data_IF_448984546445
#
_entry.id   IF_448984546445
#
_cell.length_a   1.000
_cell.length_b   1.000
_cell.length_c   1.000
_cell.angle_alpha   90.00
_cell.angle_beta   90.00
_cell.angle_gamma   90.00
#
_symmetry.space_group_name_H-M   'P 1'
#
loop_
_entity.id
_entity.type
_entity.pdbx_description
1 polymer ?
#
# COMPACT_ATOMS: atom_id res chain seq x y z
N UNK A 1 -30.87 -32.04 -21.63
CA UNK A 1 -29.98 -30.89 -22.54
C UNK A 1 -30.47 -29.56 -22.12
N UNK A 2 -31.19 -29.25 -22.31
CA UNK A 2 -31.39 -27.88 -21.76
C UNK A 2 -30.96 -27.35 -20.13
N UNK A 3 -31.26 -27.78 -19.25
CA UNK A 3 -30.69 -27.24 -18.31
C UNK A 3 -28.94 -27.33 -18.17
N UNK A 4 -28.25 -28.19 -18.66
CA UNK A 4 -27.47 -27.73 -18.99
C UNK A 4 -26.67 -26.79 -19.74
N UNK A 5 -27.33 -26.19 -21.18
CA UNK A 5 -27.07 -25.20 -21.76
C UNK A 5 -27.14 -24.09 -21.02
N UNK A 6 -28.40 -23.91 -19.94
CA UNK A 6 -28.69 -23.08 -19.43
C UNK A 6 -27.80 -22.63 -18.17
N UNK A 7 -27.09 -23.85 -17.50
CA UNK A 7 -26.21 -23.16 -16.68
C UNK A 7 -24.85 -23.20 -17.07
N UNK A 8 -24.20 -23.31 -18.15
CA UNK A 8 -23.35 -23.10 -19.15
C UNK A 8 -23.42 -21.31 -19.61
N UNK A 9 -24.69 -20.93 -20.09
CA UNK A 9 -24.56 -19.63 -20.34
C UNK A 9 -24.72 -18.87 -18.97
N UNK A 10 -25.26 -19.28 -17.90
CA UNK A 10 -25.23 -18.58 -16.45
C UNK A 10 -23.55 -18.06 -16.46
N UNK A 11 -22.97 -19.01 -16.76
CA UNK A 11 -21.84 -19.20 -15.73
C UNK A 11 -20.70 -18.56 -16.81
N UNK A 12 -20.73 -18.45 -18.25
CA UNK A 12 -20.12 -17.40 -18.96
C UNK A 12 -20.71 -16.18 -18.82
N UNK A 13 -21.54 -15.48 -18.93
CA UNK A 13 -22.81 -14.49 -18.27
C UNK A 13 -21.88 -13.99 -16.80
N UNK A 14 -21.89 -14.81 -15.84
CA UNK A 14 -21.11 -14.89 -14.49
C UNK A 14 -19.21 -14.09 -15.02
N UNK A 15 -19.01 -15.43 -15.69
CA UNK A 15 -17.35 -15.19 -16.09
C UNK A 15 -17.03 -13.53 -16.93
N UNK A 16 -17.94 -13.60 -17.60
CA UNK A 16 -17.79 -12.03 -19.00
C UNK A 16 -18.11 -10.60 -18.13
N UNK A 17 -18.85 -11.32 -16.29
CA UNK A 17 -18.96 -9.82 -15.57
C UNK A 17 -20.51 -9.20 -15.92
N UNK A 18 -21.47 -10.12 -16.98
CA UNK A 18 -22.76 -9.51 -17.01
C UNK A 18 -23.56 -9.66 -15.96
N UNK A 19 -23.01 -11.02 -15.35
CA UNK A 19 -23.97 -10.89 -13.75
C UNK A 19 -22.57 -11.02 -12.40
N UNK A 20 -23.47 -10.78 -11.64
CA UNK A 20 -22.91 -10.96 -10.14
C UNK A 20 -21.80 -12.21 -10.07
N UNK A 21 -20.59 -12.39 -9.53
CA UNK A 21 -20.25 -13.49 -8.59
C UNK A 21 -19.25 -13.84 -9.60
N UNK A 22 -18.26 -13.24 -10.08
CA UNK A 22 -17.06 -13.60 -11.20
C UNK A 22 -15.86 -13.44 -10.03
N UNK A 23 -15.93 -12.92 -8.90
CA UNK A 23 -14.69 -13.44 -8.00
C UNK A 23 -15.21 -14.50 -7.10
N UNK A 24 -16.65 -15.02 -7.24
CA UNK A 24 -16.94 -16.31 -6.33
C UNK A 24 -16.48 -17.68 -7.33
N UNK A 25 -16.89 -17.47 -8.16
CA UNK A 25 -16.45 -18.46 -9.73
C UNK A 25 -15.08 -18.14 -10.14
N UNK A 26 -14.32 -17.31 -10.08
CA UNK A 26 -12.90 -17.43 -9.97
C UNK A 26 -12.04 -18.50 -8.56
N UNK A 27 -12.78 -18.39 -7.82
CA UNK A 27 -12.28 -18.99 -6.24
C UNK A 27 -12.47 -20.67 -6.33
N UNK A 28 -13.61 -20.87 -6.63
CA UNK A 28 -14.42 -21.83 -7.01
C UNK A 28 -13.35 -22.97 -7.69
N UNK A 29 -13.21 -22.24 -8.91
CA UNK A 29 -12.41 -22.69 -9.99
C UNK A 29 -11.12 -22.85 -10.07
N UNK A 30 -10.79 -22.69 -9.11
CA UNK A 30 -9.19 -22.37 -8.38
C UNK A 30 -7.95 -21.44 -9.47
N UNK A 31 -8.67 -20.85 -10.08
CA UNK A 31 -8.39 -19.48 -10.85
C UNK A 31 -7.23 -18.39 -9.44
N UNK A 32 -7.56 -18.81 -8.40
CA UNK A 32 -7.04 -17.36 -7.58
C UNK A 32 -5.58 -17.80 -7.52
N UNK A 33 -5.58 -19.49 -7.37
CA UNK A 33 -3.88 -20.33 -6.92
C UNK A 33 -4.11 -20.34 -5.48
N UNK A 34 -2.41 -21.20 -5.46
CA UNK A 34 -2.90 -21.00 -3.74
C UNK A 34 -1.45 -20.56 -2.94
N UNK A 35 -1.79 -19.79 -2.05
CA UNK A 35 -0.56 -19.57 -1.12
C UNK A 35 0.94 -20.14 -1.22
N UNK A 36 2.28 -19.50 -1.14
CA UNK A 36 3.30 -20.02 -1.62
C UNK A 36 3.48 -20.76 -0.04
N UNK A 37 4.00 -21.73 -0.18
CA UNK A 37 4.75 -22.49 0.83
C UNK A 37 5.53 -21.61 1.92
N UNK A 38 5.27 -21.62 3.32
CA UNK A 38 6.17 -20.93 4.09
C UNK A 38 7.79 -20.93 3.81
N UNK A 39 8.28 -19.83 3.77
CA UNK A 39 9.97 -19.92 3.44
C UNK A 39 10.42 -20.67 4.72
N UNK A 40 11.46 -21.17 3.90
CA UNK A 40 13.00 -21.76 4.83
C UNK A 40 13.78 -20.46 5.00
N UNK A 41 14.53 -20.27 6.34
CA UNK A 41 15.32 -18.94 6.64
C UNK A 41 15.37 -18.80 7.85
N UNK A 42 16.17 -17.85 8.15
CA UNK A 42 16.13 -17.32 9.42
C UNK A 42 15.00 -15.85 9.75
N UNK A 43 14.36 -15.68 10.25
CA UNK A 43 12.92 -14.65 10.61
C UNK A 43 13.35 -13.15 11.10
N UNK A 44 12.52 -12.25 10.38
CA UNK A 44 13.13 -10.98 11.17
C UNK A 44 12.90 -11.02 12.41
N UNK A 45 13.02 -10.27 13.22
CA UNK A 45 13.13 -10.26 14.95
C UNK A 45 12.01 -9.17 14.71
N UNK A 46 11.12 -9.74 15.84
CA UNK A 46 9.60 -8.48 15.66
C UNK A 46 9.72 -7.78 17.31
N UNK A 47 9.25 -6.48 16.48
CA UNK A 47 9.38 -5.66 18.26
C UNK A 47 7.87 -5.16 17.95
N UNK A 48 7.07 -5.14 19.29
CA UNK A 48 5.53 -4.46 19.09
C UNK A 48 5.56 -3.47 19.91
N UNK A 49 5.23 -2.35 19.59
CA UNK A 49 4.97 -1.25 20.66
C UNK A 49 3.23 -0.84 20.43
N UNK A 50 2.45 -0.43 21.88
CA UNK A 50 1.62 0.19 21.48
C UNK A 50 2.02 1.51 21.88
N UNK A 51 1.03 2.60 20.85
CA UNK A 51 1.36 4.08 21.99
C UNK A 51 0.17 4.69 21.72
N UNK A 52 -0.75 5.53 22.33
CA UNK A 52 -1.74 6.84 22.40
C UNK A 52 -1.45 7.63 20.96
N UNK A 53 -2.02 7.68 19.73
CA UNK A 53 -2.24 8.66 18.67
C UNK A 53 -2.85 9.72 18.94
N UNK A 54 -2.64 10.88 19.06
CA UNK A 54 -3.06 12.07 18.75
C UNK A 54 -4.22 12.69 17.26
N UNK A 55 -3.29 12.13 16.24
CA UNK A 55 -4.30 11.89 15.26
C UNK A 55 -5.22 10.87 14.93
N UNK A 56 -5.23 9.28 15.34
CA UNK A 56 -6.34 8.33 15.04
C UNK A 56 -7.02 8.55 16.56
N UNK A 57 -7.04 9.74 17.43
CA UNK A 57 -7.96 9.41 19.00
C UNK A 57 -7.59 7.89 19.34
N UNK A 58 -7.15 6.96 19.35
CA UNK A 58 -6.90 5.61 19.99
C UNK A 58 -5.96 5.29 20.04
N UNK A 59 -5.90 4.40 20.85
CA UNK A 59 -4.49 3.28 21.13
C UNK A 59 -3.81 2.52 19.82
N UNK A 60 -2.74 2.87 19.06
CA UNK A 60 -2.88 2.36 17.99
C UNK A 60 -1.02 1.02 18.24
N UNK A 61 -1.55 0.33 17.57
CA UNK A 61 -0.41 -1.08 17.36
C UNK A 61 0.59 -0.46 16.58
N UNK A 62 2.28 -0.81 17.03
CA UNK A 62 3.18 -0.35 15.60
C UNK A 62 3.98 -2.08 15.85
N UNK A 63 4.44 -3.01 14.84
CA UNK A 63 4.90 -3.49 14.54
C UNK A 63 6.19 -3.33 13.79
N UNK A 64 7.36 -3.39 14.12
CA UNK A 64 8.55 -2.88 13.56
C UNK A 64 9.65 -4.54 13.40
N UNK A 65 9.68 -4.97 11.95
CA UNK A 65 10.45 -6.43 11.50
C UNK A 65 12.08 -5.61 11.23
N UNK A 66 12.86 -6.37 11.96
CA UNK A 66 14.35 -5.99 12.02
C UNK A 66 14.51 -7.01 10.97
N UNK A 67 15.09 -7.09 10.20
CA UNK A 67 15.93 -8.35 9.41
C UNK A 67 17.06 -9.05 10.28
N UNK A 68 17.34 -10.12 9.87
CA UNK A 68 18.44 -11.06 10.85
C UNK A 68 19.77 -10.62 10.31
N UNK A 69 20.60 -10.27 11.39
CA UNK A 69 21.98 -9.96 11.30
C UNK A 69 22.57 -8.91 11.01
N UNK A 70 21.31 -8.00 11.55
CA UNK A 70 21.69 -6.47 11.04
C UNK A 70 22.65 -5.96 11.89
N UNK A 71 23.66 -5.52 11.59
CA UNK A 71 24.85 -5.10 12.63
C UNK A 71 24.00 -3.72 13.47
N UNK A 72 23.62 -2.94 12.72
CA UNK A 72 23.47 -1.84 13.24
C UNK A 72 22.10 -1.31 12.91
N UNK A 73 21.02 -0.81 13.67
CA UNK A 73 20.01 0.17 13.31
C UNK A 73 19.93 1.28 12.16
N UNK A 74 21.03 1.43 12.97
CA UNK A 74 21.12 3.22 12.09
C UNK A 74 21.49 2.97 10.63
N UNK A 75 21.70 2.12 10.12
CA UNK A 75 21.61 1.68 8.45
C UNK A 75 21.15 0.72 7.84
N UNK A 76 19.44 1.06 8.77
CA UNK A 76 18.67 -0.16 7.97
C UNK A 76 17.58 1.17 7.72
N UNK A 77 17.60 1.69 6.47
CA UNK A 77 16.07 2.03 5.97
C UNK A 77 14.92 1.40 6.46
N UNK A 78 13.62 2.22 6.33
CA UNK A 78 12.23 2.25 6.83
C UNK A 78 11.22 1.70 5.61
N UNK A 79 10.66 0.91 5.54
CA UNK A 79 9.73 0.25 4.50
C UNK A 79 8.25 0.73 5.53
N UNK A 80 6.93 1.53 5.05
CA UNK A 80 6.10 1.09 5.79
C UNK A 80 4.83 0.27 5.06
N UNK A 81 4.82 -0.34 5.54
CA UNK A 81 3.19 -1.81 5.32
C UNK A 81 1.98 -1.49 5.80
N UNK A 82 1.35 -1.11 4.99
CA UNK A 82 -0.31 -1.04 5.21
C UNK A 82 -1.16 -2.29 4.55
N UNK A 83 -1.78 -2.39 6.05
CA UNK A 83 -2.80 -3.71 6.17
C UNK A 83 -3.73 -3.21 5.03
N UNK A 84 -4.37 -4.02 4.37
CA UNK A 84 -5.78 -4.32 3.73
C UNK A 84 -6.95 -3.74 5.19
N UNK A 85 -8.29 -4.06 4.32
CA UNK A 85 -9.64 -4.02 5.39
C UNK A 85 -9.68 -4.92 5.92
N UNK A 86 -10.11 -5.24 7.32
CA UNK A 86 -10.01 -6.56 8.10
C UNK A 86 -8.78 -7.11 8.45
N UNK A 87 -8.00 -6.63 7.73
CA UNK A 87 -6.85 -7.27 8.40
C UNK A 87 -6.29 -6.40 9.75
N UNK A 88 -5.31 -7.03 10.23
CA UNK A 88 -4.55 -6.39 11.75
C UNK A 88 -2.96 -6.26 10.98
N UNK A 89 -2.13 -5.18 11.93
CA UNK A 89 -0.84 -5.09 12.11
C UNK A 89 -0.05 -6.39 12.18
N UNK A 90 -0.85 -7.27 13.06
CA UNK A 90 0.22 -8.69 13.11
C UNK A 90 -0.06 -9.32 11.73
N UNK A 91 -1.51 -9.30 11.53
CA UNK A 91 -1.77 -10.12 10.17
C UNK A 91 -0.39 -9.85 9.19
N UNK A 92 -0.43 -8.44 9.01
CA UNK A 92 0.23 -8.25 8.07
C UNK A 92 1.69 -8.39 8.33
N UNK A 93 2.22 -8.02 9.86
CA UNK A 93 3.61 -8.51 9.83
C UNK A 93 4.17 -9.83 9.88
N UNK A 94 2.95 -11.14 9.99
CA UNK A 94 3.42 -12.34 9.64
C UNK A 94 3.77 -12.78 7.99
N UNK A 95 2.86 -11.76 7.11
CA UNK A 95 2.84 -11.91 5.73
C UNK A 95 4.32 -11.50 5.49
N UNK A 96 4.93 -10.60 6.07
CA UNK A 96 5.88 -9.33 5.75
C UNK A 96 7.00 -10.47 6.22
N UNK A 97 6.98 -10.78 7.03
CA UNK A 97 7.83 -11.62 7.75
C UNK A 97 8.21 -12.73 6.67
N UNK A 98 7.12 -12.96 6.52
CA UNK A 98 7.55 -14.56 5.27
C UNK A 98 8.21 -13.81 4.16
N UNK A 99 7.21 -12.92 3.69
CA UNK A 99 8.44 -12.11 2.50
C UNK A 99 9.67 -11.53 2.54
N UNK A 100 10.16 -10.94 3.35
CA UNK A 100 11.65 -10.68 4.07
C UNK A 100 12.46 -11.92 4.42
N UNK A 101 11.71 -13.16 4.52
CA UNK A 101 12.63 -14.34 4.53
C UNK A 101 12.60 -14.78 3.12
N UNK A 102 11.66 -15.00 1.98
CA UNK A 102 11.64 -15.13 0.75
C UNK A 102 12.78 -14.52 -0.40
N UNK A 103 12.53 -13.56 0.11
CA UNK A 103 13.41 -12.09 -0.33
C UNK A 103 14.93 -12.05 0.00
N UNK A 104 15.05 -12.50 1.11
CA UNK A 104 16.16 -12.14 1.95
C UNK A 104 16.76 -10.99 2.14
N UNK A 105 15.61 -9.94 2.63
CA UNK A 105 15.72 -8.85 2.71
C UNK A 105 17.02 -8.59 4.09
N UNK A 106 17.96 -7.40 3.74
CA UNK A 106 18.91 -7.23 4.89
C UNK A 106 18.86 -5.73 5.03
N UNK A 107 18.66 -4.95 4.39
CA UNK A 107 19.03 -3.23 4.45
C UNK A 107 18.02 -2.37 4.50
N UNK A 108 16.79 -3.04 5.22
CA UNK A 108 15.69 -1.86 5.81
C UNK A 108 14.98 -3.01 6.58
N UNK A 109 14.47 -2.20 7.53
CA UNK A 109 13.07 -3.13 8.73
C UNK A 109 11.87 -2.02 7.72
N UNK A 110 10.91 -3.19 8.30
CA UNK A 110 9.41 -3.35 7.94
C UNK A 110 8.72 -2.78 9.24
N UNK A 111 8.00 -1.64 8.97
CA UNK A 111 6.66 -1.22 10.23
C UNK A 111 5.09 -1.28 9.15
N UNK A 112 4.72 -2.36 10.54
CA UNK A 112 3.23 -2.43 10.25
C UNK A 112 2.96 -2.02 11.35
N UNK A 113 2.02 -0.82 10.77
CA UNK A 113 0.67 -0.12 11.84
C UNK A 113 -0.41 -0.24 11.49
N UNK A 114 -1.34 0.04 12.74
CA UNK A 114 -2.72 -0.18 12.73
C UNK A 114 -3.17 1.00 11.76
N UNK A 115 -3.76 1.25 10.82
CA UNK A 115 -4.67 2.19 10.40
C UNK A 115 -6.07 2.29 10.51
N UNK A 116 -6.89 1.40 11.39
CA UNK A 116 -8.15 1.08 11.55
C UNK A 116 -8.91 0.77 10.25
N UNK A 117 -9.92 0.55 9.58
CA UNK A 117 -10.88 0.46 8.43
C UNK A 117 -11.15 1.47 7.45
N UNK A 118 -10.16 3.05 7.59
CA UNK A 118 -10.71 3.78 7.53
C UNK A 118 -10.01 4.44 5.89
N UNK A 119 -9.87 3.49 5.25
CA UNK A 119 -9.30 4.13 3.43
C UNK A 119 -7.93 4.72 4.39
N UNK A 120 -7.02 4.67 5.25
CA UNK A 120 -5.69 5.60 5.44
C UNK A 120 -5.77 6.91 5.33
N UNK A 121 -7.24 7.24 4.97
CA UNK A 121 -6.98 8.98 4.72
C UNK A 121 -7.43 9.83 6.08
N UNK A 122 -7.53 10.86 6.08
CA UNK A 122 -8.33 12.07 7.34
C UNK A 122 -9.84 12.15 6.83
N UNK A 123 -10.60 11.23 8.23
CA UNK A 123 -12.10 11.42 8.59
C UNK A 123 -12.70 12.78 8.69
N UNK A 124 -13.75 12.92 8.28
CA UNK A 124 -14.45 14.15 9.11
C UNK A 124 -14.90 13.96 11.12
N UNK A 125 -14.37 13.15 11.14
CA UNK A 125 -14.52 12.98 12.53
C UNK A 125 -13.02 13.24 13.03
N UNK A 126 -12.11 13.77 12.70
CA UNK A 126 -10.33 14.01 13.03
C UNK A 126 -9.78 12.64 12.59
N UNK A 127 -10.34 11.02 12.93
CA UNK A 127 -9.39 10.36 12.70
C UNK A 127 -7.97 10.27 11.31
N UNK A 128 -6.88 10.85 11.11
CA UNK A 128 -6.24 10.81 10.43
C UNK A 128 -4.78 9.66 10.88
N UNK A 129 -5.20 8.61 9.65
CA UNK A 129 -3.91 7.71 9.65
C UNK A 129 -2.62 7.78 8.93
N UNK A 130 -2.77 8.75 7.85
CA UNK A 130 -1.44 9.51 7.18
C UNK A 130 -0.58 10.59 8.45
N UNK A 131 -1.27 11.22 9.37
CA UNK A 131 -1.00 12.12 9.86
C UNK A 131 -0.73 11.41 11.17
N UNK A 132 -0.92 10.23 11.58
CA UNK A 132 -0.23 9.76 12.18
C UNK A 132 0.94 8.84 12.22
N UNK A 133 1.17 8.45 10.79
CA UNK A 133 2.33 7.77 9.66
C UNK A 133 3.54 9.29 9.82
N UNK A 134 3.39 10.03 9.52
CA UNK A 134 4.28 11.46 9.63
C UNK A 134 4.96 11.64 10.83
N UNK A 135 3.44 12.29 11.89
CA UNK A 135 3.71 12.58 12.54
C UNK A 135 4.09 12.19 13.93
N UNK A 136 3.97 10.59 13.91
CA UNK A 136 4.09 9.84 15.34
C UNK A 136 4.72 8.42 14.83
N UNK A 137 4.94 7.88 13.82
CA UNK A 137 5.09 6.45 13.42
C UNK A 137 6.83 6.81 12.94
N UNK A 138 6.94 7.73 12.38
CA UNK A 138 8.01 8.06 11.68
C UNK A 138 9.41 8.72 12.63
N UNK A 139 9.19 9.47 13.40
CA UNK A 139 9.53 10.07 14.36
C UNK A 139 9.96 8.75 15.53
N UNK A 140 9.30 7.72 15.96
CA UNK A 140 8.95 7.14 16.55
C UNK A 140 10.48 5.59 16.25
N UNK A 141 10.37 5.89 14.81
CA UNK A 141 11.04 4.82 13.87
C UNK A 141 12.30 5.71 14.10
N UNK A 142 12.75 6.77 13.56
CA UNK A 142 13.89 7.79 14.33
C UNK A 142 14.50 7.25 15.40
N UNK A 143 13.39 8.05 16.67
CA UNK A 143 14.25 7.72 17.89
C UNK A 143 14.48 6.34 18.31
N UNK A 144 13.97 5.36 18.00
CA UNK A 144 14.49 3.64 17.39
C UNK A 144 15.89 3.48 16.74
N UNK A 145 16.14 4.66 16.42
CA UNK A 145 17.49 4.68 15.43
C UNK A 145 17.56 4.11 13.95
N UNK A 146 16.39 4.21 13.75
CA UNK A 146 16.11 3.85 12.05
C UNK A 146 16.47 4.80 11.03
N UNK A 147 16.63 4.51 9.55
CA UNK A 147 16.64 5.96 8.71
C UNK A 147 15.70 6.22 8.33
N UNK A 148 15.28 7.19 8.41
CA UNK A 148 13.78 8.01 8.30
C UNK A 148 13.49 8.79 7.22
N UNK A 149 14.87 9.36 6.78
CA UNK A 149 15.24 10.44 6.05
C UNK A 149 14.66 10.39 4.28
N UNK A 150 14.56 8.81 3.89
CA UNK A 150 14.29 8.26 2.48
C UNK A 150 13.27 7.11 3.05
N UNK A 151 12.34 7.04 2.86
CA UNK A 151 11.01 5.60 2.64
C UNK A 151 10.69 5.05 1.68
N UNK A 152 10.61 3.85 1.95
CA UNK A 152 9.68 2.81 0.74
C UNK A 152 8.10 2.44 1.47
N UNK A 153 7.16 2.06 0.89
CA UNK A 153 5.92 2.36 1.36
C UNK A 153 5.33 1.06 0.11
N UNK A 154 4.46 0.09 1.11
CA UNK A 154 3.95 -1.18 0.18
C UNK A 154 2.37 -1.06 1.41
N UNK A 155 1.70 -1.87 0.71
CA UNK A 155 0.59 -2.41 0.90
C UNK A 155 -0.42 -3.21 0.10
N UNK A 156 -1.67 -3.92 0.74
CA UNK A 156 -2.59 -4.29 -0.13
C UNK A 156 -3.96 -3.87 0.14
N UNK A 157 -4.61 -4.00 -0.91
CA UNK A 157 -5.82 -3.92 -0.84
C UNK A 157 -6.18 -2.31 -0.34
N UNK A 158 -7.21 -2.03 0.75
CA UNK A 158 -7.05 -0.92 1.55
C UNK A 158 -5.60 -0.52 1.69
N UNK A 159 -5.01 -1.23 2.11
CA UNK A 159 -3.47 -0.71 2.21
C UNK A 159 -2.73 0.01 0.89
N UNK A 160 -2.92 -0.91 0.18
CA UNK A 160 -2.54 -0.56 -1.48
C UNK A 160 -3.04 0.89 -2.35
N UNK A 161 -4.15 1.22 -1.44
CA UNK A 161 -4.87 2.50 -1.92
C UNK A 161 -4.01 3.45 -1.39
N UNK A 162 -4.08 2.83 0.30
CA UNK A 162 -3.31 4.10 1.12
C UNK A 162 -2.01 4.11 1.30
N UNK A 163 -1.06 3.28 0.32
CA UNK A 163 0.12 2.89 -0.02
C UNK A 163 0.81 4.20 -0.93
N UNK A 164 -0.55 4.19 -2.01
CA UNK A 164 -0.29 5.49 -3.47
C UNK A 164 -0.75 7.01 -2.99
N UNK A 165 -1.94 6.55 -1.85
CA UNK A 165 -2.58 8.09 -1.14
C UNK A 165 -1.44 8.75 -0.42
N UNK A 166 -0.70 7.90 0.76
CA UNK A 166 0.43 8.80 1.48
C UNK A 166 1.80 9.00 0.02
N UNK A 167 2.15 8.12 -0.44
CA UNK A 167 3.15 8.75 -1.35
C UNK A 167 3.50 9.62 -2.20
N UNK A 168 2.04 9.87 -2.48
CA UNK A 168 1.30 11.00 -3.56
C UNK A 168 1.74 12.30 -2.73
N UNK A 169 0.89 12.39 -1.08
CA UNK A 169 1.10 13.20 -0.28
C UNK A 169 2.41 13.50 0.16
N UNK A 170 3.27 12.80 0.32
CA UNK A 170 4.93 13.26 1.11
C UNK A 170 5.04 13.90 -0.32
N UNK A 171 5.29 13.27 -1.14
CA UNK A 171 5.64 13.71 -3.13
C UNK A 171 5.41 15.12 -2.99
N UNK A 172 4.13 15.20 -3.08
CA UNK A 172 3.19 16.85 -3.26
C UNK A 172 3.95 17.48 -1.95
N UNK A 173 4.36 17.81 -0.75
CA UNK A 173 4.39 18.29 0.25
C UNK A 173 6.11 18.69 0.03
N UNK A 174 6.36 17.44 -0.32
CA UNK A 174 8.23 17.87 -0.60
C UNK A 174 8.79 19.32 -1.78
N UNK A 175 7.80 18.83 -2.82
CA UNK A 175 7.79 19.91 -3.95
C UNK A 175 7.28 21.36 -3.42
N UNK A 176 6.67 21.63 -2.71
CA UNK A 176 6.17 22.70 -2.11
C UNK A 176 6.94 23.64 -1.39
N UNK A 177 7.74 22.19 -0.49
CA UNK A 177 8.90 23.09 0.21
C UNK A 177 10.02 23.28 -0.57
N UNK A 178 9.99 22.79 -1.60
CA UNK A 178 11.45 23.52 -1.95
C UNK A 178 11.25 24.22 -2.96
N UNK A 179 9.84 24.99 -3.93
CA UNK A 179 9.59 25.71 -4.44
C UNK A 179 9.73 26.72 -3.24
N UNK A 180 8.86 26.99 -1.81
CA UNK A 180 9.34 28.09 -1.45
C UNK A 180 10.99 27.88 -1.12
N UNK A 181 11.72 26.96 -0.53
CA UNK A 181 13.05 27.75 -0.53
C UNK A 181 14.29 28.25 -1.72
N UNK A 182 13.53 27.83 -3.29
CA UNK A 182 14.14 28.15 -4.11
C UNK A 182 13.24 29.75 -4.59
N UNK A 183 12.68 30.52 -3.81
CA UNK A 183 11.84 31.41 -3.77
C UNK A 183 12.92 32.70 -3.54
N UNK A 184 13.64 33.73 -3.83
CA UNK A 184 14.20 34.74 -3.17
C UNK A 184 13.69 35.83 -2.21
N UNK A 185 13.19 34.93 -0.98
CA UNK A 185 13.57 35.47 0.32
C UNK A 185 14.43 35.20 1.22
N UNK A 186 14.43 36.10 2.37
CA UNK A 186 15.56 36.04 3.07
C UNK A 186 15.67 34.67 3.86
N UNK A 187 17.10 33.95 3.99
CA UNK A 187 17.29 32.54 4.46
C UNK A 187 16.57 32.88 6.12
N UNK A 188 15.20 32.73 6.52
CA UNK A 188 15.16 31.83 7.15
C UNK A 188 15.30 30.55 7.96
N UNK A 189 15.78 30.33 9.00
CA UNK A 189 16.97 29.11 9.31
C UNK A 189 15.75 28.29 9.26
N UNK A 190 16.31 27.39 7.95
CA UNK A 190 15.70 26.12 7.63
C UNK A 190 15.40 24.90 8.95
N UNK A 191 14.30 24.95 9.72
CA UNK A 191 13.92 23.95 10.33
C UNK A 191 14.05 22.99 9.14
N UNK A 192 15.08 21.97 9.32
CA UNK A 192 15.02 20.83 8.11
C UNK A 192 13.10 20.27 7.89
N UNK A 193 12.53 20.26 6.84
CA UNK A 193 11.22 19.87 6.97
C UNK A 193 11.51 18.55 7.17
N UNK A 194 10.64 17.72 8.36
CA UNK A 194 11.10 16.32 8.44
C UNK A 194 10.13 15.57 7.66
N UNK A 195 10.00 15.99 6.75
CA UNK A 195 9.36 15.02 4.99
C UNK A 195 10.07 14.14 5.00
N UNK A 196 10.07 13.10 4.47
CA UNK A 196 10.73 11.94 3.90
C UNK A 196 10.81 12.50 2.65
N UNK A 197 11.69 11.80 2.18
CA UNK A 197 11.46 11.07 0.33
C UNK A 197 11.29 9.74 0.22
N UNK A 198 10.25 9.70 -0.38
CA UNK A 198 9.73 8.49 -0.93
C UNK A 198 10.33 7.81 -1.45
N UNK A 199 11.04 6.80 -1.14
CA UNK A 199 12.29 5.85 -2.40
C UNK A 199 11.78 5.28 -3.47
N UNK A 200 10.65 4.59 -3.08
CA UNK A 200 9.68 3.81 -3.90
C UNK A 200 8.29 3.19 -3.13
N UNK A 201 7.35 3.31 -4.10
CA UNK A 201 6.08 2.67 -3.34
C UNK A 201 5.77 1.00 -4.13
N UNK A 202 5.13 0.52 -3.47
CA UNK A 202 5.09 -1.38 -4.20
C UNK A 202 3.64 -1.45 -3.91
N UNK A 203 2.19 -1.27 -4.29
CA UNK A 203 0.74 -0.87 -4.31
C UNK A 203 0.14 -2.83 -4.72
N UNK A 204 -0.15 -3.63 -3.96
CA UNK A 204 -1.05 -4.85 -4.27
C UNK A 204 -2.08 -4.76 -4.23
N UNK A 205 -2.89 -5.25 -5.13
CA UNK A 205 -4.54 -4.50 -5.35
C UNK A 205 -4.99 -4.13 -4.90
N UNK A 206 -4.48 -2.67 -5.36
CA UNK A 206 -4.97 -1.27 -4.46
C UNK A 206 -6.53 -1.23 -4.38
N UNK A 207 -7.28 -0.72 -4.13
CA UNK A 207 -8.48 -0.59 -3.82
C UNK A 207 -9.29 0.93 -3.74
N UNK A 208 -8.75 1.01 -5.57
CA UNK A 208 -9.00 1.83 -6.22
C UNK A 208 -10.47 1.50 -6.94
N UNK A 209 -11.52 3.10 -6.58
CA UNK A 209 -12.84 2.84 -6.90
C UNK A 209 -12.87 3.90 -8.51
N UNK A 210 -13.44 3.57 -9.07
CA UNK A 210 -14.15 4.20 -10.29
C UNK A 210 -15.08 5.62 -9.80
N UNK A 211 -15.76 5.37 -8.88
CA UNK A 211 -16.77 6.50 -8.46
C UNK A 211 -16.85 6.34 -6.59
N UNK A 212 -17.47 7.53 -6.18
CA UNK A 212 -18.09 7.06 -4.68
C UNK A 212 -19.04 6.47 -4.55
N UNK A 213 -19.99 6.07 -5.49
CA UNK A 213 -21.07 4.99 -5.70
C UNK A 213 -20.39 3.82 -5.67
N UNK A 214 -19.01 2.87 -6.36
CA UNK A 214 -18.70 2.16 -6.46
C UNK A 214 -18.36 1.77 -5.08
N UNK A 215 -17.64 2.48 -4.07
CA UNK A 215 -17.15 2.51 -3.37
C UNK A 215 -17.94 2.44 -2.01
N UNK A 216 -18.67 3.49 -1.93
CA UNK A 216 -19.77 3.26 -0.86
C UNK A 216 -20.85 1.72 -1.14
N UNK A 217 -21.07 1.15 -2.23
CA UNK A 217 -21.52 0.10 -2.47
C UNK A 217 -20.16 -1.00 -2.09
N UNK A 218 -19.20 -1.04 -2.01
CA UNK A 218 -18.19 -2.33 -1.70
C UNK A 218 -17.66 -1.86 -0.35
N UNK A 219 -17.90 -0.92 0.34
CA UNK A 219 -17.49 -0.73 1.75
C UNK A 219 -18.06 0.72 2.09
N UNK A 220 -19.42 1.01 2.80
CA UNK A 220 -20.16 1.80 3.42
C UNK A 220 -19.06 3.22 3.95
N UNK A 221 -18.07 2.37 4.71
CA UNK A 221 -17.12 2.68 5.51
C UNK A 221 -15.69 3.73 4.61
N UNK A 222 -15.57 3.09 3.49
CA UNK A 222 -14.67 3.53 2.76
C UNK A 222 -14.03 5.58 2.55
N UNK A 223 -15.08 5.74 2.88
CA UNK A 223 -15.09 6.85 2.43
C UNK A 223 -16.44 7.99 3.24
N UNK A 224 -16.36 9.47 3.74
CA UNK A 224 -17.24 9.70 4.87
C UNK A 224 -18.68 10.60 3.61
N UNK A 225 -18.01 11.12 2.45
CA UNK A 225 -18.55 11.41 0.86
C UNK A 225 -18.19 11.85 0.18
N UNK A 226 -18.82 12.19 -0.77
CA UNK A 226 -18.78 12.42 -2.37
C UNK A 226 -17.54 13.24 -2.32
N UNK A 227 -17.68 14.20 -1.24
CA UNK A 227 -16.29 15.04 -1.23
C UNK A 227 -15.10 14.82 -0.84
N UNK A 228 -15.04 13.97 0.13
CA UNK A 228 -14.12 12.83 0.69
C UNK A 228 -13.79 12.33 -0.35
N UNK A 229 -14.24 11.14 -1.36
CA UNK A 229 -14.03 10.61 -1.88
C UNK A 229 -13.01 11.51 -3.29
N UNK A 230 -13.55 12.69 -3.84
CA UNK A 230 -12.81 13.26 -4.78
C UNK A 230 -11.41 13.95 -4.00
N UNK A 231 -11.62 14.14 -2.92
CA UNK A 231 -10.27 15.32 -2.37
C UNK A 231 -9.08 14.08 -2.10
N UNK A 232 -9.16 12.56 -1.99
CA UNK A 232 -8.56 11.90 -1.70
C UNK A 232 -8.17 10.27 -3.13
N UNK A 233 -9.10 11.18 -3.93
CA UNK A 233 -8.97 10.25 -5.61
C UNK A 233 -7.48 10.52 -6.00
N UNK A 234 -6.68 9.20 -6.13
CA UNK A 234 -5.28 8.75 -6.46
C UNK A 234 -5.20 9.40 -7.81
N UNK A 235 -6.16 9.32 -8.86
CA UNK A 235 -5.88 9.91 -9.92
C UNK A 235 -5.29 11.42 -9.48
N UNK A 236 -6.48 12.32 -9.22
CA UNK A 236 -6.14 13.40 -8.86
C UNK A 236 -5.04 14.19 -8.85
N UNK A 237 -3.94 13.64 -7.82
CA UNK A 237 -2.51 14.01 -7.44
C UNK A 237 -1.30 12.89 -8.16
N UNK A 238 -2.05 11.84 -9.09
CA UNK A 238 -1.01 10.97 -9.70
C UNK A 238 0.11 11.66 -10.11
N UNK A 239 0.17 13.25 -10.74
CA UNK A 239 1.35 13.99 -11.14
C UNK A 239 2.68 13.94 -10.23
N UNK A 240 2.11 13.63 -8.86
CA UNK A 240 3.22 13.34 -7.83
C UNK A 240 4.01 12.60 -7.79
N UNK A 241 3.60 11.39 -8.30
CA UNK A 241 4.64 9.89 -8.80
C UNK A 241 5.45 10.08 -9.63
N UNK A 242 5.49 11.64 -10.69
CA UNK A 242 6.13 11.18 -11.52
C UNK A 242 7.90 10.55 -11.41
N UNK A 243 7.89 11.21 -10.27
CA UNK A 243 9.59 10.85 -9.79
C UNK A 243 10.25 9.43 -8.68
N UNK A 244 9.04 9.30 -8.39
CA UNK A 244 9.00 8.16 -7.34
C UNK A 244 8.52 6.84 -7.98
N UNK A 245 9.78 5.87 -7.78
CA UNK A 245 9.51 4.65 -8.37
C UNK A 245 8.30 3.92 -8.13
N UNK A 246 7.64 3.44 -8.77
CA UNK A 246 6.09 2.96 -8.05
C UNK A 246 6.05 1.72 -9.24
N UNK A 247 5.62 0.42 -8.20
CA UNK A 247 5.15 -0.81 -8.64
C UNK A 247 4.12 -1.16 -8.26
N UNK A 248 3.03 -1.61 -9.38
CA UNK A 248 1.86 -1.95 -9.29
C UNK A 248 1.40 -3.23 -9.35
N UNK A 249 0.66 -4.06 -8.54
CA UNK A 249 0.20 -5.72 -9.10
C UNK A 249 -0.85 -5.52 -9.03
N UNK A 250 -2.25 -6.42 -9.60
CA UNK A 250 -3.37 -6.58 -9.46
C UNK A 250 -3.17 -8.04 -9.81
N UNK A 251 -4.63 -8.60 -8.96
CA UNK A 251 -4.80 -10.30 -9.90
C UNK A 251 -5.55 -9.98 -11.12
N UNK A 252 -5.74 -10.75 -12.09
CA UNK A 252 -6.38 -10.80 -13.31
C UNK A 252 -8.16 -10.85 -13.16
N UNK A 253 -8.19 -11.72 -12.13
CA UNK A 253 -9.78 -11.91 -11.08
C UNK A 253 -10.13 -11.12 -9.97
N UNK A 254 -9.38 -10.24 -9.71
CA UNK A 254 -9.35 -9.12 -8.89
C UNK A 254 -10.60 -7.79 -9.17
N UNK A 255 -11.32 -7.27 -8.33
CA UNK A 255 -12.51 -6.69 -8.60
C UNK A 255 -12.24 -5.79 -8.60
N UNK A 256 -10.95 -5.06 -8.11
CA UNK A 256 -9.95 -3.59 -8.60
C UNK A 256 -9.27 -3.81 -9.80
N UNK A 257 -9.08 -4.57 -10.55
CA UNK A 257 -7.98 -4.86 -11.85
C UNK A 257 -8.16 -3.76 -12.45
N UNK A 258 -9.10 -3.19 -13.22
CA UNK A 258 -9.46 -2.33 -14.32
C UNK A 258 -9.12 -0.81 -13.79
N UNK A 259 -9.40 -0.48 -12.08
CA UNK A 259 -8.81 0.66 -11.97
C UNK A 259 -7.44 0.60 -11.54
N UNK A 260 -6.55 -0.67 -10.93
CA UNK A 260 -5.28 -0.70 -10.74
C UNK A 260 -4.51 -0.57 -12.80
N UNK A 261 -5.17 -1.22 -13.18
CA UNK A 261 -4.82 -1.22 -14.77
C UNK A 261 -4.49 0.57 -15.30
N UNK A 262 -5.49 0.82 -15.23
CA UNK A 262 -6.25 2.55 -15.79
C UNK A 262 -5.15 3.40 -14.27
N UNK A 263 -4.69 3.06 -13.52
CA UNK A 263 -3.50 3.44 -12.89
C UNK A 263 -2.22 3.50 -13.26
N UNK A 264 -2.09 2.74 -13.41
CA UNK A 264 -0.51 1.79 -13.97
C UNK A 264 -0.42 2.63 -15.49
N UNK A 265 -1.09 2.79 -16.36
CA UNK A 265 -1.41 3.58 -17.83
C UNK A 265 -1.45 4.78 -17.40
N UNK A 266 -2.09 5.76 -16.80
CA UNK A 266 -1.85 7.04 -16.48
C UNK A 266 -0.49 7.05 -15.99
N UNK A 267 0.36 6.28 -15.44
CA UNK A 267 1.49 7.06 -14.53
C UNK A 267 2.50 6.71 -15.54
N UNK A 268 2.25 5.41 -16.45
CA UNK A 268 3.26 5.08 -17.51
C UNK A 268 3.50 6.50 -18.55
N UNK A 269 2.03 7.02 -18.59
CA UNK A 269 2.11 7.78 -19.73
C UNK A 269 2.65 9.41 -19.23
N UNK A 270 2.38 9.37 -17.89
CA UNK A 270 3.25 10.35 -17.19
C UNK A 270 4.24 10.56 -17.34
N UNK A 271 5.37 9.37 -16.89
CA UNK A 271 6.69 9.03 -16.98
C UNK A 271 7.37 8.40 -18.10
N UNK A 272 6.79 8.17 -19.02
CA UNK A 272 7.43 7.69 -20.07
C UNK A 272 7.95 6.17 -19.83
N UNK A 273 7.48 5.49 -19.27
CA UNK A 273 8.38 4.27 -18.48
C UNK A 273 7.01 3.35 -17.88
N UNK A 274 7.06 1.97 -18.13
CA UNK A 274 6.02 1.42 -18.08
C UNK A 274 6.26 1.29 -16.41
N UNK A 275 4.97 1.01 -15.60
CA UNK A 275 4.94 0.86 -14.67
C UNK A 275 5.35 -0.52 -13.80
N UNK A 276 6.45 -1.40 -13.29
CA UNK A 276 6.62 -2.59 -12.70
C UNK A 276 5.16 -3.26 -12.28
N UNK A 277 5.02 -4.46 -12.11
CA UNK A 277 4.45 -5.00 -11.51
C UNK A 277 3.00 -6.01 -12.59
N UNK A 278 1.98 -5.46 -12.81
CA UNK A 278 1.01 -5.34 -14.03
C UNK A 278 -0.26 -6.38 -13.46
N UNK A 279 -0.92 -7.22 -14.64
CA UNK A 279 -1.86 -7.85 -14.07
C UNK A 279 -1.53 -9.13 -14.29
N UNK A 280 -1.76 -9.88 -13.26
CA UNK A 280 -1.02 -11.15 -13.51
C UNK A 280 -2.19 -12.34 -12.48
N UNK A 281 -2.09 -13.51 -12.97
CA UNK A 281 -2.76 -14.51 -12.59
C UNK A 281 -3.56 -14.74 -10.94
N UNK A 282 -4.27 -14.54 -10.34
CA UNK A 282 -5.08 -14.37 -9.34
C UNK A 282 -6.33 -13.27 -8.57
N UNK A 283 -6.57 -13.55 -7.96
CA UNK A 283 -7.65 -13.19 -7.13
C UNK A 283 -7.38 -11.60 -6.17
N UNK A 284 -8.44 -11.30 -5.50
CA UNK A 284 -8.51 -10.31 -4.40
C UNK A 284 -8.09 -11.26 -3.07
N UNK A 285 -6.91 -11.67 -2.37
CA UNK A 285 -6.93 -12.79 -1.20
C UNK A 285 -5.27 -12.87 -1.10
N UNK A 286 -5.14 -13.32 -0.22
CA UNK A 286 -3.79 -13.37 0.90
C UNK A 286 -2.80 -14.32 0.25
N UNK A 287 -3.58 -15.12 -0.91
CA UNK A 287 -2.36 -16.15 -1.66
C UNK A 287 -2.25 -15.30 -3.21
N UNK A 288 -2.59 -14.45 -3.64
CA UNK A 288 -2.19 -13.40 -4.18
C UNK A 288 -0.90 -12.74 -3.72
N UNK A 289 -1.33 -11.78 -2.44
CA UNK A 289 -0.35 -10.97 -1.74
C UNK A 289 1.14 -12.06 -1.44
N UNK A 290 0.86 -13.07 -1.21
CA UNK A 290 1.63 -13.92 -0.67
C UNK A 290 2.82 -14.29 -1.47
N UNK A 291 2.22 -14.35 -2.30
CA UNK A 291 3.21 -14.26 -3.95
C UNK A 291 4.00 -13.28 -4.53
N UNK A 292 3.23 -12.22 -4.40
CA UNK A 292 4.06 -11.15 -4.86
C UNK A 292 4.36 -9.79 -3.91
N UNK A 293 3.93 -10.07 -2.68
CA UNK A 293 4.98 -9.28 -1.85
C UNK A 293 6.48 -9.57 -1.54
N UNK A 294 7.00 -10.74 -1.99
CA UNK A 294 9.00 -10.40 -1.91
C UNK A 294 9.28 -9.76 -2.72
N UNK A 295 8.49 -9.45 -4.33
CA UNK A 295 8.59 -9.11 -4.93
C UNK A 295 8.74 -7.40 -5.50
N UNK A 296 7.65 -7.14 -4.49
CA UNK A 296 7.38 -5.68 -3.88
C UNK A 296 8.16 -5.40 -2.79
N UNK A 297 9.12 -6.08 -1.90
CA UNK A 297 9.89 -5.72 -1.03
C UNK A 297 10.99 -5.67 -1.92
N UNK A 298 11.20 -6.16 -3.08
CA UNK A 298 12.67 -6.48 -3.46
C UNK A 298 12.79 -5.35 -4.12
N UNK A 299 11.56 -4.51 -5.37
CA UNK A 299 11.21 -4.03 -5.65
C UNK A 299 12.08 -2.52 -4.99
N UNK A 300 11.44 -1.88 -4.14
CA UNK A 300 11.57 -1.25 -2.69
C UNK A 300 13.04 -0.91 -2.46
N UNK A 301 13.30 -2.54 -2.09
CA UNK A 301 14.88 -2.70 -1.82
C UNK A 301 15.62 -1.56 -2.48
N UNK A 302 15.99 -2.09 -3.86
CA UNK A 302 16.52 -1.49 -4.85
C UNK A 302 16.68 -0.17 -5.42
N UNK A 303 16.00 0.34 -4.30
CA UNK A 303 15.51 2.40 -4.58
C UNK A 303 15.85 2.81 -2.92
N UNK A 304 16.12 2.10 -2.04
CA UNK A 304 16.62 2.55 -0.98
C UNK A 304 17.68 2.56 -0.23
N UNK A 305 18.00 2.32 -1.02
CA UNK A 305 19.91 2.02 -1.51
C UNK A 305 20.63 3.73 -2.11
#
# INVERSE_FOLDING_TARGET
MAAIAAVAVGYELVQDGALPGKFTLARLDGGCGSAPPRPAGRRPTRYAATFESRYRHAAVQMITLVPPGAASRSALGVVLALHGAGNTPAGLADQVAAAMTAAKIATFAVICVDGGGTYWHKRADGDDPIGMIVHEVLPRAAAAGLATSKIGITGESMGGYGALLLAERIAAAARTTHTLMTSPAPPQPAAASGIPVVAAVAAMSPAIFATYADAHSADRGAFDSQADFTSNDVFAEISALRHVPTWVACGADDPFQPQAALFAARLAALTSHQVPGGIIGGCHDDAFWLRNLPTALHFIGGHLT
#
